data_IF_791538998241
#
_entry.id   IF_791538998241
#
_cell.length_a   1.000
_cell.length_b   1.000
_cell.length_c   1.000
_cell.angle_alpha   90.00
_cell.angle_beta   90.00
_cell.angle_gamma   90.00
#
_symmetry.space_group_name_H-M   'P 1'
#
loop_
_entity.id
_entity.type
_entity.pdbx_description
1 polymer ?
#
# COMPACT_ATOMS: atom_id res chain seq x y z
N UNK A 1 -14.67 9.70 -25.04
CA UNK A 1 -14.71 9.71 -23.26
C UNK A 1 -14.84 8.67 -22.45
N UNK A 2 -13.73 8.04 -21.75
CA UNK A 2 -13.87 6.84 -20.66
C UNK A 2 -15.06 7.33 -19.79
N UNK A 3 -15.75 5.81 -19.35
CA UNK A 3 -16.26 6.61 -18.00
C UNK A 3 -15.77 6.07 -16.72
N UNK A 4 -16.36 6.96 -15.82
CA UNK A 4 -15.88 6.29 -14.42
C UNK A 4 -15.25 4.93 -13.65
N UNK A 5 -16.64 4.37 -14.67
CA UNK A 5 -16.86 3.26 -14.57
C UNK A 5 -16.27 2.10 -15.13
N UNK A 6 -15.92 2.42 -16.34
CA UNK A 6 -15.41 1.56 -17.06
C UNK A 6 -13.59 2.05 -17.00
N UNK A 7 -13.29 3.28 -16.41
CA UNK A 7 -11.79 3.42 -15.75
C UNK A 7 -11.36 2.65 -14.65
N UNK A 8 -12.65 2.43 -13.98
CA UNK A 8 -12.67 1.87 -12.30
C UNK A 8 -12.43 -0.05 -12.84
N UNK A 9 -13.29 -0.53 -13.69
CA UNK A 9 -13.35 -1.98 -14.13
C UNK A 9 -12.14 -2.31 -14.57
N UNK A 10 -11.22 -1.43 -15.81
CA UNK A 10 -10.08 -1.46 -16.28
C UNK A 10 -9.20 -1.71 -14.76
N UNK A 11 -9.20 -1.08 -14.03
CA UNK A 11 -8.41 -1.44 -12.98
C UNK A 11 -8.22 -2.40 -11.96
N UNK A 12 -9.63 -3.14 -11.81
CA UNK A 12 -9.72 -4.10 -11.28
C UNK A 12 -9.15 -5.18 -12.02
N UNK A 13 -9.84 -5.45 -13.26
CA UNK A 13 -8.96 -6.46 -13.93
C UNK A 13 -7.63 -6.70 -13.79
N UNK A 14 -7.14 -5.13 -14.25
CA UNK A 14 -5.63 -5.25 -14.04
C UNK A 14 -4.79 -5.55 -12.75
N UNK A 15 -5.34 -5.48 -11.70
CA UNK A 15 -5.29 -6.27 -10.61
C UNK A 15 -5.75 -7.13 -10.19
N UNK A 16 -6.78 -7.57 -10.44
CA UNK A 16 -6.89 -9.19 -11.05
C UNK A 16 -5.84 -9.67 -11.60
N UNK A 17 -5.51 -9.49 -12.72
CA UNK A 17 -4.27 -10.48 -13.37
C UNK A 17 -3.00 -10.05 -12.73
N UNK A 18 -2.27 -9.55 -11.85
CA UNK A 18 -1.46 -9.27 -10.96
C UNK A 18 -1.41 -10.61 -9.71
N UNK A 19 -2.53 -10.43 -9.16
CA UNK A 19 -2.59 -11.19 -8.08
C UNK A 19 -1.47 -12.60 -7.94
N UNK A 20 -1.07 -12.70 -7.14
CA UNK A 20 -0.28 -14.27 -6.61
C UNK A 20 0.82 -14.56 -7.66
N UNK A 21 1.26 -13.43 -8.75
CA UNK A 21 2.05 -13.04 -9.32
C UNK A 21 3.17 -11.80 -8.68
N UNK A 22 4.40 -12.49 -8.96
CA UNK A 22 5.38 -11.40 -8.66
C UNK A 22 5.54 -10.42 -9.97
N UNK A 23 5.68 -9.07 -9.38
CA UNK A 23 5.86 -7.76 -10.04
C UNK A 23 6.92 -7.51 -10.54
N UNK A 24 6.93 -6.67 -11.97
CA UNK A 24 8.29 -5.91 -12.21
C UNK A 24 8.38 -4.79 -11.48
N UNK A 25 9.06 -3.81 -11.63
CA UNK A 25 9.51 -2.63 -11.51
C UNK A 25 8.63 -1.68 -12.36
N UNK A 26 7.87 -0.85 -11.67
CA UNK A 26 6.77 -0.26 -12.47
C UNK A 26 5.62 -0.56 -12.89
N UNK A 27 5.01 -1.80 -12.59
CA UNK A 27 4.08 -2.65 -12.98
C UNK A 27 2.95 -1.97 -11.99
N UNK A 28 3.33 -2.32 -10.45
CA UNK A 28 2.56 -2.37 -9.09
C UNK A 28 3.37 -1.10 -8.55
N UNK A 29 2.97 -1.08 -7.24
CA UNK A 29 3.44 0.14 -6.18
C UNK A 29 5.18 -0.79 -5.54
N UNK A 30 6.09 -0.43 -5.11
CA UNK A 30 7.13 -1.14 -4.93
C UNK A 30 6.65 -1.10 -3.78
N UNK A 31 6.28 -0.23 -2.44
CA UNK A 31 5.84 -0.63 -1.38
C UNK A 31 4.31 -0.10 -1.18
N UNK A 32 3.95 -0.89 -0.26
CA UNK A 32 2.17 -0.76 0.05
C UNK A 32 2.58 -0.11 2.15
N UNK A 33 2.06 1.27 2.54
CA UNK A 33 2.40 1.07 3.05
C UNK A 33 0.85 1.51 4.20
N UNK A 34 0.55 0.83 5.15
CA UNK A 34 -0.54 0.60 6.14
C UNK A 34 -0.31 1.47 6.91
N UNK A 35 -0.95 2.50 7.74
CA UNK A 35 -1.06 3.20 8.50
C UNK A 35 -1.80 2.08 9.47
N UNK A 36 -1.24 2.23 11.37
CA UNK A 36 -2.72 1.57 12.19
C UNK A 36 -2.28 2.26 13.17
N UNK A 37 -3.32 2.70 14.45
CA UNK A 37 -3.56 3.14 15.37
C UNK A 37 -3.13 2.99 16.33
N UNK A 38 -2.87 1.89 16.52
CA UNK A 38 -1.67 1.43 17.88
C UNK A 38 -1.41 -0.49 17.29
N UNK A 39 -0.55 -1.05 17.84
CA UNK A 39 0.16 -1.91 18.11
C UNK A 39 -0.65 -3.41 17.78
N UNK A 40 -1.98 -3.15 18.46
CA UNK A 40 -3.04 -4.51 18.19
C UNK A 40 -3.64 -4.34 17.08
N UNK A 41 -3.78 -2.79 16.42
CA UNK A 41 -4.36 -3.02 15.07
C UNK A 41 -3.13 -3.44 14.09
N UNK A 42 -1.78 -3.52 13.88
CA UNK A 42 -0.79 -3.58 13.71
C UNK A 42 -0.66 -4.76 13.34
N UNK A 43 -0.73 -5.57 14.56
CA UNK A 43 -0.37 -7.00 14.28
C UNK A 43 -1.25 -7.79 13.48
N UNK A 44 -2.66 -6.97 13.81
CA UNK A 44 -4.29 -7.73 13.33
C UNK A 44 -4.12 -7.86 11.71
N UNK A 45 -3.95 -6.39 11.33
CA UNK A 45 -3.29 -5.97 9.98
C UNK A 45 -2.16 -6.86 9.35
N UNK A 46 -0.64 -6.90 9.72
CA UNK A 46 0.01 -7.81 9.25
C UNK A 46 -0.26 -9.62 9.21
N UNK A 47 -1.32 -9.89 10.49
CA UNK A 47 -2.12 -11.08 10.15
C UNK A 47 -3.13 -11.26 8.68
N UNK A 48 -3.82 -10.21 8.36
CA UNK A 48 -4.93 -10.11 7.09
C UNK A 48 -3.88 -10.27 6.06
N UNK A 49 -2.55 -9.20 5.99
CA UNK A 49 -1.86 -9.38 4.68
C UNK A 49 -1.15 -10.61 4.55
N UNK A 50 -0.29 -11.65 5.80
CA UNK A 50 0.12 -12.93 5.44
C UNK A 50 -0.74 -13.65 4.45
N UNK A 51 -1.94 -13.63 5.53
CA UNK A 51 -3.37 -14.33 4.82
C UNK A 51 -3.78 -14.36 3.71
N UNK A 52 -3.53 -12.89 2.75
CA UNK A 52 -4.08 -12.70 1.58
C UNK A 52 -2.68 -12.54 0.84
N UNK A 53 -1.64 -12.97 1.23
CA UNK A 53 -0.29 -13.38 0.23
C UNK A 53 -0.56 -15.17 0.06
N UNK A 54 -1.03 -15.44 1.23
CA UNK A 54 -0.84 -17.45 1.47
C UNK A 54 -2.22 -17.26 0.16
N UNK A 55 -3.21 -16.93 0.58
CA UNK A 55 -4.29 -17.26 -0.28
C UNK A 55 -4.03 -15.96 -2.15
N UNK A 56 -2.95 -15.94 -2.42
CA UNK A 56 -2.46 -15.09 -3.69
C UNK A 56 -3.66 -14.16 -4.28
N UNK A 57 -4.09 -13.93 -2.87
CA UNK A 57 -5.18 -12.31 -3.44
C UNK A 57 -4.28 -10.81 -3.65
N UNK A 58 -2.91 -11.01 -3.42
CA UNK A 58 -2.12 -9.78 -3.20
C UNK A 58 -1.07 -10.27 -4.52
N UNK A 59 -0.45 -9.56 -5.38
CA UNK A 59 0.64 -9.28 -6.43
C UNK A 59 1.97 -9.81 -4.86
N UNK A 60 2.78 -10.77 -5.77
CA UNK A 60 4.38 -10.89 -4.94
C UNK A 60 5.28 -9.87 -5.36
N UNK A 61 6.45 -9.50 -4.50
CA UNK A 61 7.44 -8.86 -5.13
C UNK A 61 7.33 -7.53 -4.31
N UNK A 62 6.49 -6.97 -3.71
CA UNK A 62 5.93 -5.65 -3.30
C UNK A 62 5.94 -6.08 -1.66
N UNK A 63 6.69 -4.56 -1.00
CA UNK A 63 7.02 -5.05 -0.22
C UNK A 63 5.63 -4.31 0.60
N UNK A 64 4.78 -4.90 1.63
CA UNK A 64 3.53 -4.50 2.55
C UNK A 64 4.41 -4.41 3.87
N UNK A 65 4.02 -2.85 4.48
CA UNK A 65 4.32 -2.29 5.68
C UNK A 65 2.85 -2.06 6.80
N UNK A 66 2.91 -2.25 7.61
CA UNK A 66 2.04 -1.83 8.33
C UNK A 66 2.74 -0.88 9.62
N UNK A 67 2.81 0.14 9.85
CA UNK A 67 3.25 0.98 10.21
C UNK A 67 1.99 1.72 11.55
N UNK A 68 2.18 1.32 13.24
CA UNK A 68 1.39 1.84 14.18
C UNK A 68 2.20 3.20 14.83
N UNK A 69 0.78 4.20 14.72
CA UNK A 69 0.84 5.29 15.37
C UNK A 69 2.03 5.00 16.58
N UNK A 70 2.76 6.28 16.84
CA UNK A 70 3.37 6.37 18.62
C UNK A 70 2.65 5.83 19.39
N UNK A 71 2.84 5.52 20.67
CA UNK A 71 2.10 5.53 21.61
C UNK A 71 1.88 6.58 22.55
N UNK A 72 0.68 7.29 22.81
CA UNK A 72 0.19 8.62 23.23
C UNK A 72 -0.99 9.14 22.07
N UNK A 73 -1.01 10.31 21.99
CA UNK A 73 -2.19 11.31 21.81
C UNK A 73 -2.57 10.95 20.50
N UNK A 74 -3.37 10.86 19.81
CA UNK A 74 -3.98 10.56 18.34
C UNK A 74 -3.26 11.74 17.47
N UNK A 75 -2.05 11.20 17.03
CA UNK A 75 -1.65 12.48 15.83
C UNK A 75 -2.18 12.68 14.66
N UNK A 76 -3.66 12.04 14.19
CA UNK A 76 -4.04 12.46 13.06
C UNK A 76 -3.26 11.73 11.78
N UNK A 77 -4.09 12.03 10.65
CA UNK A 77 -3.80 11.53 9.58
C UNK A 77 -2.46 11.91 8.66
N UNK A 78 -2.15 13.44 9.50
CA UNK A 78 -0.96 14.56 9.09
C UNK A 78 -0.30 13.59 9.29
N UNK A 79 -0.19 13.97 10.72
CA UNK A 79 0.95 12.95 11.81
C UNK A 79 1.34 11.50 11.32
N UNK A 80 0.70 10.25 10.88
CA UNK A 80 0.54 8.98 10.30
C UNK A 80 1.75 9.24 9.54
N UNK A 81 1.06 10.08 8.59
CA UNK A 81 1.95 9.93 7.21
C UNK A 81 3.15 10.31 7.46
N UNK A 82 3.42 11.63 8.44
CA UNK A 82 5.15 11.74 8.31
C UNK A 82 5.30 10.46 9.36
N UNK A 83 4.91 10.34 10.17
CA UNK A 83 5.74 9.11 10.54
C UNK A 83 5.75 7.52 9.95
N UNK A 84 4.91 7.11 9.21
CA UNK A 84 4.81 6.09 7.89
C UNK A 84 6.21 6.57 7.12
N UNK A 85 6.46 8.14 6.66
CA UNK A 85 7.37 8.42 5.83
C UNK A 85 9.15 8.31 6.63
N UNK A 86 8.60 8.57 7.66
CA UNK A 86 10.06 8.25 8.94
C UNK A 86 11.00 6.41 8.78
N UNK A 87 9.59 5.45 9.07
CA UNK A 87 9.81 4.69 8.93
C UNK A 87 10.09 3.75 8.02
N UNK A 88 9.73 4.58 6.60
CA UNK A 88 10.18 3.99 5.37
C UNK A 88 11.88 4.38 4.79
N UNK A 89 11.68 5.76 5.77
CA UNK A 89 13.18 6.04 5.22
C UNK A 89 14.23 5.45 6.20
N UNK A 90 14.31 5.09 7.82
CA UNK A 90 14.55 3.78 8.61
C UNK A 90 15.03 2.70 7.97
N UNK A 91 13.92 2.17 7.67
CA UNK A 91 13.94 0.39 6.69
C UNK A 91 15.05 0.62 5.72
N UNK A 92 14.90 0.93 4.69
CA UNK A 92 15.56 1.90 3.42
C UNK A 92 16.43 2.86 3.00
N UNK A 93 16.68 3.42 3.99
CA UNK A 93 17.99 4.98 3.80
C UNK A 93 17.21 5.63 3.13
N UNK A 94 18.06 5.61 1.88
CA UNK A 94 18.08 6.80 0.81
C UNK A 94 17.38 6.04 -0.28
N UNK A 95 17.46 4.84 -0.36
CA UNK A 95 16.68 4.12 -1.67
C UNK A 95 15.30 4.09 -2.30
N UNK A 96 14.27 4.63 -0.69
CA UNK A 96 13.12 4.83 -0.97
C UNK A 96 12.41 6.35 -1.71
N UNK A 97 13.06 6.94 -1.52
CA UNK A 97 13.22 8.18 -2.84
C UNK A 97 12.93 7.42 -4.13
N UNK A 98 13.26 6.59 -4.34
CA UNK A 98 12.61 5.76 -5.66
C UNK A 98 11.90 4.87 -5.81
N UNK A 99 11.12 4.62 -4.73
CA UNK A 99 9.94 4.19 -4.99
C UNK A 99 8.50 4.28 -4.71
N UNK A 100 7.88 4.07 -5.86
CA UNK A 100 6.13 4.09 -5.85
C UNK A 100 5.36 3.40 -4.45
N UNK A 101 5.18 4.45 -3.42
CA UNK A 101 4.79 4.24 -2.32
C UNK A 101 2.92 4.59 -2.35
N UNK A 102 2.53 3.34 -2.01
CA UNK A 102 0.82 3.68 -1.74
C UNK A 102 1.04 3.73 -0.19
N UNK A 103 0.15 4.84 0.20
CA UNK A 103 -0.13 5.00 1.51
C UNK A 103 -1.51 4.60 1.99
N UNK A 104 -1.74 3.95 2.86
CA UNK A 104 -3.76 3.81 2.82
C UNK A 104 -3.29 3.84 4.90
N UNK A 105 -4.08 5.17 5.24
CA UNK A 105 -4.88 5.62 6.56
C UNK A 105 -5.36 4.33 6.73
N UNK A 106 -5.98 3.75 8.23
CA UNK A 106 -6.48 3.33 8.59
C UNK A 106 -7.53 4.40 9.29
N UNK A 107 -8.79 4.73 8.16
CA UNK A 107 -9.52 5.09 9.05
C UNK A 107 -10.62 4.75 10.20
N UNK A 108 -10.53 3.53 10.41
CA UNK A 108 -11.42 2.71 10.96
C UNK A 108 -10.86 2.30 12.28
N UNK A 109 -11.38 2.13 13.83
CA UNK A 109 -11.41 1.78 14.44
C UNK A 109 -11.09 0.06 15.00
N UNK A 110 -11.80 -0.53 13.84
CA UNK A 110 -11.96 -2.04 13.53
C UNK A 110 -10.48 -2.72 13.46
N UNK A 111 -10.10 -3.45 13.39
CA UNK A 111 -9.38 -4.30 13.15
C UNK A 111 -9.33 -4.78 11.99
N UNK A 112 -10.42 -5.02 11.36
CA UNK A 112 -10.45 -5.03 9.70
C UNK A 112 -9.57 -4.35 8.67
N UNK A 113 -9.34 -5.49 7.69
CA UNK A 113 -8.06 -4.24 6.49
C UNK A 113 -8.92 -4.35 5.37
N UNK A 114 -9.70 -3.66 4.90
CA UNK A 114 -10.73 -3.60 3.46
C UNK A 114 -9.71 -3.66 2.58
N UNK A 115 -9.14 -4.24 1.88
CA UNK A 115 -8.05 -3.99 0.68
C UNK A 115 -8.59 -3.84 -0.06
N UNK A 116 -9.77 -3.19 -0.21
CA UNK A 116 -10.62 -2.66 -1.90
C UNK A 116 -9.51 -1.64 -2.51
N UNK A 117 -9.05 -1.05 -1.31
CA UNK A 117 -8.43 0.11 -2.03
C UNK A 117 -7.13 0.10 -2.74
N UNK A 118 -6.46 -0.98 -2.34
CA UNK A 118 -5.30 -1.66 -3.47
C UNK A 118 -5.48 -1.67 -5.06
N UNK A 119 -7.22 -2.04 -5.49
CA UNK A 119 -7.60 -1.58 -6.90
C UNK A 119 -7.30 -0.21 -7.21
N UNK A 120 -7.83 0.63 -6.69
CA UNK A 120 -8.31 1.95 -7.31
C UNK A 120 -6.90 2.46 -7.70
N UNK A 121 -5.46 1.90 -7.78
CA UNK A 121 -4.21 2.82 -7.37
C UNK A 121 -2.67 1.82 -8.38
N UNK A 122 -2.47 2.30 -9.40
CA UNK A 122 -1.10 1.49 -9.64
C UNK A 122 -0.75 1.62 -11.14
N UNK A 123 0.24 1.55 -11.59
CA UNK A 123 0.52 2.37 -12.39
C UNK A 123 0.38 2.44 -14.39
N UNK A 124 0.09 2.71 -14.75
CA UNK A 124 0.10 3.23 -16.21
C UNK A 124 0.47 4.27 -16.51
N UNK A 125 1.89 4.31 -17.97
CA UNK A 125 3.07 5.22 -17.85
C UNK A 125 3.19 7.05 -17.66
N UNK A 126 4.18 7.00 -17.38
CA UNK A 126 5.02 8.30 -17.80
C UNK A 126 6.20 8.16 -18.50
N UNK A 127 6.54 7.54 -19.95
CA UNK A 127 7.74 7.74 -20.33
C UNK A 127 8.10 8.81 -20.35
N UNK A 128 9.14 9.21 -19.64
CA UNK A 128 10.52 10.54 -19.46
C UNK A 128 11.60 9.91 -19.66
N UNK A 129 12.80 9.87 -20.90
CA UNK A 129 13.39 9.80 -20.96
C UNK A 129 14.39 10.91 -19.37
N UNK A 130 15.21 10.41 -18.53
CA UNK A 130 15.95 10.81 -18.07
C UNK A 130 17.36 11.77 -18.69
N UNK A 131 17.04 12.89 -18.81
CA UNK A 131 18.11 13.76 -19.46
C UNK A 131 19.32 13.86 -18.67
#
# INVERSE_FOLDING_TARGET
METLREATLRKLRRFSELRGKPVAAGEFWDVVAITAADEKQELAYKQQLSEKLRRKELPLGVQYHVFPDPAGTKIGNGGSTLCSLQCLESLYGDEWNSFKVLLIHSVSKEVRLVLLLLCSVGPSARKHPRI
#
